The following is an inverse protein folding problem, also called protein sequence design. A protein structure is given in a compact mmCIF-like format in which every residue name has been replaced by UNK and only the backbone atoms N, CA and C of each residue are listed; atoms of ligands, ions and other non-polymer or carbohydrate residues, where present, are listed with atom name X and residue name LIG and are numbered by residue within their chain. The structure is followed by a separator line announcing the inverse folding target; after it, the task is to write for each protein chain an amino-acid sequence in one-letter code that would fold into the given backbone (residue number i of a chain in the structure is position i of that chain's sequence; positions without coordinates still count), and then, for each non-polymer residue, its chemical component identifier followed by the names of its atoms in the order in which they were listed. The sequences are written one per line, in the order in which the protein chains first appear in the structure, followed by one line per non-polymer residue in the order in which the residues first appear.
data_IF_444297292564
#
_entry.id   IF_444297292564
#
_cell.length_a   1.000
_cell.length_b   1.000
_cell.length_c   1.000
_cell.angle_alpha   90.00
_cell.angle_beta   90.00
_cell.angle_gamma   90.00
#
_symmetry.space_group_name_H-M   'P 1'
#
loop_
_entity.id
_entity.type
_entity.pdbx_description
1 polymer ?
#
# COMPACT_ATOMS: atom_id res chain seq x y z
N UNK A 1 -9.59 -34.91 40.63
CA UNK A 1 -9.74 -33.90 39.91
C UNK A 1 -9.22 -33.90 38.71
N UNK A 2 -10.03 -33.45 38.08
CA UNK A 2 -10.33 -33.23 36.59
C UNK A 2 -9.36 -32.12 35.80
N UNK A 3 -8.24 -31.98 35.20
CA UNK A 3 -7.72 -31.24 34.69
C UNK A 3 -7.57 -31.33 33.09
N UNK A 4 -8.42 -30.74 32.74
CA UNK A 4 -8.63 -30.19 31.03
C UNK A 4 -7.76 -29.41 30.65
N UNK A 5 -6.28 -29.60 29.52
CA UNK A 5 -5.30 -29.16 29.00
C UNK A 5 -6.07 -28.81 27.92
N UNK A 6 -6.47 -27.50 27.84
CA UNK A 6 -6.90 -27.08 26.76
C UNK A 6 -5.69 -27.22 25.38
N UNK A 7 -5.80 -28.18 24.42
CA UNK A 7 -4.91 -27.97 23.31
C UNK A 7 -4.89 -26.38 22.17
N UNK A 8 -4.56 -25.52 22.20
CA UNK A 8 -4.49 -24.15 21.81
C UNK A 8 -4.40 -25.08 20.23
N UNK A 9 -5.46 -24.38 18.83
CA UNK A 9 -5.81 -24.35 17.74
C UNK A 9 -4.31 -24.56 17.33
N UNK A 10 -3.63 -25.36 16.09
CA UNK A 10 -3.17 -25.34 14.98
C UNK A 10 -2.99 -24.35 14.39
N UNK A 11 -1.62 -23.69 14.30
CA UNK A 11 -1.38 -22.26 13.09
C UNK A 11 -1.66 -23.15 11.83
N UNK A 12 -2.16 -22.56 10.80
CA UNK A 12 -2.58 -23.21 9.62
C UNK A 12 -0.20 -22.70 8.90
N UNK A 13 0.30 -24.10 8.65
CA UNK A 13 1.48 -23.77 8.50
C UNK A 13 1.59 -23.47 7.03
N UNK A 14 1.70 -22.40 6.28
CA UNK A 14 2.33 -22.46 5.08
C UNK A 14 2.88 -22.95 4.42
N UNK A 15 3.34 -23.36 3.19
CA UNK A 15 4.54 -24.01 3.42
C UNK A 15 5.38 -22.78 2.85
N UNK A 16 6.88 -22.96 3.01
CA UNK A 16 7.99 -22.23 2.57
C UNK A 16 8.10 -22.47 1.50
N UNK A 17 8.52 -21.18 0.30
CA UNK A 17 8.86 -21.61 -0.85
C UNK A 17 10.48 -21.65 -0.61
N UNK A 18 11.30 -23.13 -1.50
CA UNK A 18 12.25 -23.64 -1.00
C UNK A 18 13.02 -22.61 -2.41
N UNK A 19 14.03 -21.50 -2.08
CA UNK A 19 14.54 -20.81 -2.94
C UNK A 19 15.34 -19.68 -2.27
N UNK A 20 16.83 -19.84 -2.25
CA UNK A 20 17.62 -18.28 -1.90
C UNK A 20 16.57 -16.65 -1.82
N UNK A 21 16.12 -16.60 -0.76
CA UNK A 21 15.41 -15.41 -0.45
C UNK A 21 17.01 -13.86 -1.55
N UNK A 22 15.76 -13.74 -2.55
CA UNK A 22 16.62 -12.67 -3.63
C UNK A 22 16.19 -11.31 -2.86
N UNK A 23 17.29 -10.87 -2.48
CA UNK A 23 17.31 -9.47 -1.67
C UNK A 23 16.36 -8.41 -2.56
N UNK A 24 15.93 -8.01 -1.57
CA UNK A 24 14.91 -6.80 -2.19
C UNK A 24 15.71 -5.45 -2.78
N UNK A 25 15.30 -5.46 -4.09
CA UNK A 25 15.53 -4.36 -4.27
C UNK A 25 14.14 -3.83 -4.68
N UNK A 26 13.49 -3.54 -3.60
CA UNK A 26 12.39 -2.50 -4.00
C UNK A 26 12.30 -1.19 -4.60
N UNK A 27 11.83 -1.16 -5.40
CA UNK A 27 11.45 0.38 -6.45
C UNK A 27 11.57 0.24 -7.76
N UNK A 28 11.46 0.10 -9.06
CA UNK A 28 11.66 0.06 -10.17
C UNK A 28 12.09 1.55 -10.39
N UNK A 29 13.63 2.23 -10.95
CA UNK A 29 13.60 3.00 -12.01
C UNK A 29 15.03 3.71 -11.25
N UNK A 30 14.70 4.76 -10.29
CA UNK A 30 15.73 5.56 -9.96
C UNK A 30 16.37 5.36 -8.54
N UNK A 31 17.48 5.87 -8.10
CA UNK A 31 18.35 5.48 -7.04
C UNK A 31 18.41 6.35 -5.55
N UNK A 32 16.82 7.00 -5.77
CA UNK A 32 16.57 8.34 -4.40
C UNK A 32 15.87 8.10 -4.14
N UNK A 33 14.99 6.55 -3.98
CA UNK A 33 14.16 6.64 -3.13
C UNK A 33 14.62 6.30 -1.65
N UNK A 34 13.75 7.04 -0.49
CA UNK A 34 14.09 7.28 0.95
C UNK A 34 12.85 6.68 1.76
N UNK A 35 12.79 5.93 2.34
CA UNK A 35 11.78 5.70 3.20
C UNK A 35 12.32 6.20 4.58
N UNK A 36 11.91 7.27 5.07
CA UNK A 36 12.16 7.90 6.21
C UNK A 36 11.85 6.90 7.79
N UNK A 37 12.33 7.27 8.64
CA UNK A 37 12.66 6.84 9.87
C UNK A 37 10.82 6.79 10.62
N UNK A 38 9.95 7.65 10.17
CA UNK A 38 8.80 8.31 10.39
C UNK A 38 7.84 6.75 9.89
N UNK A 39 8.30 5.97 8.92
CA UNK A 39 7.44 4.94 8.86
C UNK A 39 6.01 5.31 7.72
N UNK A 40 6.39 6.89 7.13
CA UNK A 40 5.63 7.33 6.25
C UNK A 40 5.98 6.89 5.42
N UNK A 41 5.07 6.19 3.96
CA UNK A 41 5.45 5.66 2.44
C UNK A 41 5.51 7.39 2.37
N UNK A 42 6.80 7.90 2.02
CA UNK A 42 7.29 9.22 0.82
C UNK A 42 8.37 8.71 -0.17
N UNK A 43 8.10 9.44 -1.46
CA UNK A 43 8.80 9.20 -2.57
C UNK A 43 9.04 9.93 -3.47
N UNK A 44 10.26 10.15 -4.36
CA UNK A 44 10.54 11.02 -5.19
C UNK A 44 9.61 10.68 -6.59
N UNK A 45 9.04 12.13 -7.37
CA UNK A 45 9.02 11.64 -8.63
C UNK A 45 10.10 11.81 -9.69
N UNK A 46 10.22 10.93 -11.01
CA UNK A 46 11.93 11.79 -11.71
C UNK A 46 11.79 12.71 -11.82
N UNK A 47 11.05 13.99 -11.42
CA UNK A 47 11.07 15.17 -11.68
C UNK A 47 11.94 16.17 -10.14
N UNK A 48 12.39 14.76 -9.43
CA UNK A 48 12.93 15.15 -7.89
C UNK A 48 11.59 16.09 -7.33
N UNK A 49 10.00 15.84 -7.38
CA UNK A 49 9.50 16.31 -6.38
C UNK A 49 9.03 15.02 -5.64
N UNK A 50 9.27 15.58 -3.93
CA UNK A 50 8.70 14.48 -3.16
C UNK A 50 7.46 14.67 -2.68
N UNK A 51 6.77 13.79 -2.55
CA UNK A 51 5.43 13.16 -2.59
C UNK A 51 5.26 12.39 -1.07
N UNK A 52 4.26 13.30 -0.50
CA UNK A 52 3.26 12.73 0.66
C UNK A 52 2.09 12.70 0.32
N UNK A 53 1.36 11.35 0.62
CA UNK A 53 -0.02 11.42 0.15
C UNK A 53 -1.07 11.43 0.97
N UNK A 54 -0.38 11.98 2.35
CA UNK A 54 -1.61 12.20 3.32
C UNK A 54 -2.40 13.74 3.15
N UNK A 55 -1.92 14.35 1.72
CA UNK A 55 -2.77 15.78 1.64
C UNK A 55 -3.69 15.43 0.36
N UNK A 56 -4.19 14.04 -0.49
CA UNK A 56 -4.00 13.54 -1.29
C UNK A 56 -5.89 13.09 -0.86
N UNK A 57 -6.44 13.06 -2.27
CA UNK A 57 -7.46 12.00 -1.93
C UNK A 57 -7.32 10.72 -2.63
N UNK A 58 -7.76 9.52 -2.02
CA UNK A 58 -7.77 8.40 -2.70
C UNK A 58 -9.17 7.81 -3.63
N UNK A 59 -9.03 7.61 -4.69
CA UNK A 59 -10.18 8.17 -5.73
C UNK A 59 -10.61 6.41 -5.96
N UNK A 60 -9.60 5.85 -6.02
CA UNK A 60 -9.32 4.13 -6.30
C UNK A 60 -8.96 3.40 -6.03
N UNK A 61 -9.25 2.29 -5.58
CA UNK A 61 -8.18 1.04 -4.69
C UNK A 61 -9.20 -0.03 -5.78
N UNK A 62 -8.36 -0.70 -6.59
CA UNK A 62 -8.53 -1.68 -7.60
C UNK A 62 -7.78 -2.88 -7.34
N UNK A 63 -8.44 -4.29 -6.35
CA UNK A 63 -7.56 -5.43 -6.06
C UNK A 63 -7.62 -6.68 -7.60
N UNK A 64 -6.56 -6.77 -8.21
CA UNK A 64 -6.94 -8.33 -9.16
C UNK A 64 -6.00 -9.45 -8.18
N UNK A 65 -7.00 -9.98 -7.67
CA UNK A 65 -6.59 -11.36 -6.21
C UNK A 65 -5.92 -12.34 -7.72
N UNK A 66 -6.18 -12.62 -9.00
CA UNK A 66 -5.73 -13.71 -9.75
C UNK A 66 -4.44 -13.21 -9.86
N UNK A 67 -4.02 -12.07 -10.36
CA UNK A 67 -2.66 -11.39 -10.41
C UNK A 67 -1.62 -10.84 -8.85
N UNK A 68 -2.34 -10.67 -8.37
CA UNK A 68 -1.73 -10.47 -6.91
C UNK A 68 -1.57 -9.18 -6.65
N UNK A 69 -2.14 -8.27 -7.52
CA UNK A 69 -2.10 -6.56 -7.96
C UNK A 69 -3.13 -5.81 -7.14
N UNK A 70 -2.58 -5.10 -6.42
CA UNK A 70 -3.37 -3.94 -6.19
C UNK A 70 -2.77 -2.49 -6.50
N UNK A 71 -3.92 -1.81 -7.06
CA UNK A 71 -3.44 -0.62 -7.66
C UNK A 71 -4.51 0.89 -6.78
N UNK A 72 -3.73 1.87 -6.54
CA UNK A 72 -4.25 2.98 -5.83
C UNK A 72 -4.01 4.43 -6.59
N UNK A 73 -5.41 4.96 -6.85
CA UNK A 73 -5.15 6.26 -7.17
C UNK A 73 -5.46 7.41 -6.26
N UNK A 74 -4.36 8.01 -6.24
CA UNK A 74 -4.49 9.02 -5.31
C UNK A 74 -4.40 10.48 -6.50
N UNK A 75 -5.57 11.82 -6.07
CA UNK A 75 -5.39 12.76 -6.87
C UNK A 75 -5.40 13.89 -5.67
N UNK A 76 -4.26 15.05 -5.86
CA UNK A 76 -3.97 16.41 -5.42
C UNK A 76 -4.54 17.69 -5.98
N UNK A 77 -5.98 17.22 -5.55
CA UNK A 77 -7.52 18.15 -6.25
C UNK A 77 -7.47 19.49 -5.30
N UNK A 78 -6.86 19.81 -4.04
CA UNK A 78 -6.74 21.08 -3.46
C UNK A 78 -4.91 21.68 -3.78
N UNK A 79 -5.09 23.00 -4.70
CA UNK A 79 -3.62 23.69 -4.83
C UNK A 79 -2.87 23.87 -3.48
N UNK A 80 -3.03 24.45 -2.52
CA UNK A 80 -2.25 24.28 -0.96
C UNK A 80 -1.88 23.56 -0.80
N UNK A 81 -1.92 22.25 -0.84
CA UNK A 81 -1.59 20.75 -0.79
C UNK A 81 -0.88 19.98 -1.76
N UNK A 82 -1.01 20.24 -3.03
CA UNK A 82 -0.44 19.96 -4.12
C UNK A 82 0.87 19.92 -3.92
N UNK A 83 2.00 19.07 -4.21
CA UNK A 83 3.42 19.09 -3.88
C UNK A 83 3.93 20.66 -5.14
N UNK A 84 5.10 21.35 -4.77
CA UNK A 84 5.48 22.41 -5.63
C UNK A 84 6.21 21.69 -7.02
N UNK A 85 5.67 21.68 -7.93
CA UNK A 85 6.33 20.75 -8.82
C UNK A 85 5.47 20.26 -9.82
N UNK A 86 4.58 19.67 -9.39
CA UNK A 86 3.32 18.73 -9.44
C UNK A 86 2.38 19.92 -10.54
N UNK A 87 2.14 19.73 -11.32
CA UNK A 87 0.38 20.28 -11.81
C UNK A 87 -0.99 20.21 -11.02
N UNK A 88 -1.58 21.00 -11.09
CA UNK A 88 -2.98 21.13 -10.27
C UNK A 88 -3.69 19.59 -10.63
N UNK A 89 -4.53 18.91 -10.04
CA UNK A 89 -4.78 17.67 -10.12
C UNK A 89 -3.80 16.50 -10.72
N UNK A 90 -3.08 16.87 -10.28
CA UNK A 90 -1.91 15.86 -10.40
C UNK A 90 -2.25 14.02 -10.10
N UNK A 91 -2.66 13.22 -10.68
CA UNK A 91 -2.67 11.84 -10.40
C UNK A 91 -1.59 10.91 -9.84
N UNK A 92 -1.76 10.40 -8.75
CA UNK A 92 -0.51 9.53 -8.29
C UNK A 92 -1.15 8.43 -8.38
N UNK A 93 -0.47 7.02 -9.40
CA UNK A 93 -0.85 5.48 -9.10
C UNK A 93 0.03 4.69 -8.72
N UNK A 94 -0.11 4.09 -7.61
CA UNK A 94 0.40 3.46 -6.60
C UNK A 94 0.15 1.82 -7.60
N UNK A 95 1.33 0.90 -7.84
CA UNK A 95 0.95 -0.16 -8.84
C UNK A 95 1.89 -0.99 -7.86
N UNK A 96 1.38 -2.19 -6.85
CA UNK A 96 2.03 -2.78 -6.28
C UNK A 96 1.50 -4.17 -6.90
N UNK A 97 2.82 -5.37 -6.49
CA UNK A 97 2.82 -6.33 -6.93
C UNK A 97 3.22 -7.61 -5.83
N UNK A 98 2.68 -8.86 -6.20
CA UNK A 98 2.73 -9.66 -5.27
C UNK A 98 2.27 -9.47 -4.21
N UNK A 99 1.14 -8.60 -4.37
CA UNK A 99 0.35 -8.33 -3.05
C UNK A 99 -0.66 -9.48 -2.35
N UNK A 100 -0.50 -9.48 -0.75
CA UNK A 100 -0.94 -10.29 -0.16
C UNK A 100 -2.00 -9.50 1.01
N UNK A 101 -2.88 -9.36 0.62
CA UNK A 101 -4.30 -8.78 1.89
C UNK A 101 -4.21 -9.23 3.17
N UNK A 102 -4.25 -8.70 4.11
CA UNK A 102 -3.49 -8.91 5.72
C UNK A 102 -4.79 -8.80 6.03
N UNK A 103 -5.48 -7.70 6.09
CA UNK A 103 -6.94 -6.80 6.17
C UNK A 103 -7.47 -6.15 5.14
N UNK A 104 -8.53 -5.85 5.49
CA UNK A 104 -9.62 -4.84 4.14
C UNK A 104 -10.31 -4.31 5.18
N UNK A 105 -10.90 -3.43 5.84
CA UNK A 105 -12.04 -3.06 6.70
C UNK A 105 -13.31 -2.27 5.30
N UNK A 106 -13.86 -3.16 5.24
CA UNK A 106 -14.86 -2.33 4.12
C UNK A 106 -16.11 -3.90 4.04
N UNK A 107 -16.98 -3.00 3.84
CA UNK A 107 -18.87 -3.59 3.98
C UNK A 107 -19.02 -5.03 2.59
N UNK A 108 -17.96 -5.00 2.12
CA UNK A 108 -17.96 -5.97 0.64
C UNK A 108 -17.54 -7.24 1.01
N UNK A 109 -18.38 -8.40 0.84
CA UNK A 109 -18.03 -9.54 0.47
C UNK A 109 -17.26 -9.91 -0.61
N UNK A 110 -17.24 -9.10 -1.67
CA UNK A 110 -16.47 -9.10 -2.95
C UNK A 110 -15.85 -7.63 -3.30
N UNK A 111 -14.79 -7.89 -3.95
CA UNK A 111 -13.80 -6.69 -4.49
C UNK A 111 -15.12 -5.74 -5.34
N UNK A 112 -15.57 -4.93 -5.01
CA UNK A 112 -15.86 -3.83 -5.84
C UNK A 112 -14.62 -3.27 -6.81
N UNK A 113 -14.87 -3.43 -7.63
CA UNK A 113 -13.35 -3.27 -8.31
C UNK A 113 -12.92 -1.27 -8.36
N UNK A 114 -13.61 -0.62 -7.58
CA UNK A 114 -13.17 0.49 -7.32
C UNK A 114 -14.00 1.24 -6.23
N UNK A 115 -13.33 1.20 -4.95
CA UNK A 115 -13.98 1.61 -3.87
C UNK A 115 -13.15 3.16 -3.55
N UNK A 116 -13.82 4.10 -3.68
CA UNK A 116 -13.61 5.70 -2.89
C UNK A 116 -13.36 5.50 -1.86
N UNK A 117 -12.01 6.21 -1.48
CA UNK A 117 -11.27 5.98 -0.54
C UNK A 117 -11.23 7.08 0.21
N UNK A 118 -11.49 8.05 -0.36
CA UNK A 118 -11.51 9.66 0.10
C UNK A 118 -10.03 10.29 0.84
N UNK A 119 -10.54 11.54 1.69
CA UNK A 119 -8.72 11.46 2.17
C UNK A 119 -8.09 11.05 2.51
N UNK A 120 -7.02 10.96 2.25
CA UNK A 120 -5.93 9.86 2.97
C UNK A 120 -5.90 10.61 4.52
N UNK A 121 -5.16 9.74 5.55
CA UNK A 121 -4.75 9.84 6.66
C UNK A 121 -3.16 9.76 6.05
N UNK A 122 -2.70 8.34 6.23
CA UNK A 122 -1.37 8.24 6.15
C UNK A 122 -1.41 7.06 5.36
N UNK A 123 -0.76 6.76 4.45
CA UNK A 123 -0.17 5.51 3.86
C UNK A 123 1.45 5.25 4.39
N UNK A 124 1.41 4.49 5.37
CA UNK A 124 2.62 3.13 6.22
C UNK A 124 3.47 2.42 5.41
N UNK A 125 4.81 2.49 5.85
CA UNK A 125 5.58 1.15 5.50
C UNK A 125 6.75 0.90 6.50
N UNK A 126 5.83 -0.33 6.38
CA UNK A 126 6.96 -0.64 7.72
C UNK A 126 8.21 -1.97 7.44
N UNK A 127 8.99 -2.13 7.78
CA UNK A 127 9.96 -2.93 7.16
C UNK A 127 9.58 -4.32 7.20
N UNK A 128 9.89 -5.13 6.24
CA UNK A 128 10.66 -5.26 5.18
C UNK A 128 9.16 -5.19 4.15
N UNK A 129 8.26 -4.94 3.81
CA UNK A 129 6.98 -5.28 2.92
C UNK A 129 6.08 -5.03 3.64
N UNK A 130 5.94 -4.38 4.75
CA UNK A 130 3.92 -4.40 4.92
C UNK A 130 3.53 -2.45 5.01
N UNK A 131 2.51 -2.65 4.04
CA UNK A 131 2.06 -1.45 3.83
C UNK A 131 0.67 -1.17 5.27
N UNK A 132 0.32 -0.01 5.37
CA UNK A 132 -0.96 0.48 5.79
C UNK A 132 -1.62 1.23 5.48
N UNK A 133 -2.89 1.37 4.93
CA UNK A 133 -3.19 3.00 4.79
C UNK A 133 -4.70 2.69 5.23
N UNK A 134 -4.85 3.69 6.23
CA UNK A 134 -6.09 4.57 7.07
C UNK A 134 -6.73 5.66 6.00
N UNK A 135 -8.19 4.92 5.77
CA UNK A 135 -8.70 5.93 5.12
C UNK A 135 -10.20 5.93 5.72
N UNK A 136 -11.12 6.84 5.72
CA UNK A 136 -12.54 7.03 6.61
C UNK A 136 -13.20 6.40 7.37
N UNK A 137 -13.53 5.16 6.00
CA UNK A 137 -14.44 4.00 6.43
C UNK A 137 -13.85 2.98 5.86
N UNK A 138 -12.36 2.63 5.33
CA UNK A 138 -11.73 1.94 5.08
C UNK A 138 -10.60 1.79 6.10
N UNK A 139 -9.99 1.26 6.24
CA UNK A 139 -8.32 0.37 6.88
C UNK A 139 -8.08 -0.80 5.47
N UNK A 140 -6.53 -0.72 5.68
CA UNK A 140 -6.18 -1.61 4.08
C UNK A 140 -4.89 -1.88 4.81
N UNK A 141 -4.36 -3.14 5.05
CA UNK A 141 -3.05 -4.22 5.67
C UNK A 141 -2.38 -4.54 4.82
N UNK A 142 -1.30 -4.67 3.98
CA UNK A 142 -1.42 -5.46 2.48
C UNK A 142 0.34 -5.95 2.79
N UNK A 143 0.91 -6.90 2.16
CA UNK A 143 1.97 -6.89 1.88
C UNK A 143 2.30 -6.92 0.68
N UNK A 144 3.96 -6.25 0.11
CA UNK A 144 4.29 -6.08 -1.53
C UNK A 144 5.55 -6.54 -2.13
N UNK A 145 5.80 -6.94 -2.51
CA UNK A 145 7.25 -6.92 -2.77
C UNK A 145 8.07 -6.16 -3.93
N UNK A 146 6.63 -5.40 -4.30
CA UNK A 146 7.16 -4.31 -5.79
C UNK A 146 6.00 -3.28 -5.54
N UNK A 147 6.79 -1.90 -5.63
CA UNK A 147 5.63 -0.81 -6.05
C UNK A 147 6.45 0.08 -7.14
N UNK A 148 5.67 0.01 -8.28
CA UNK A 148 5.63 0.90 -9.46
C UNK A 148 4.76 2.24 -9.05
N UNK A 149 5.46 3.61 -9.53
CA UNK A 149 5.32 4.96 -9.36
C UNK A 149 4.61 5.27 -10.85
N UNK A 150 3.02 5.67 -10.84
CA UNK A 150 2.96 6.65 -12.34
C UNK A 150 2.75 8.09 -12.02
N UNK A 151 2.75 8.94 -12.66
CA UNK A 151 2.26 10.24 -12.04
C UNK A 151 1.74 10.98 -13.46
N UNK A 152 0.38 11.30 -13.28
CA UNK A 152 -0.16 11.70 -14.38
C UNK A 152 -0.83 13.02 -14.44
#
# INVERSE_FOLDING_TARGET
MFGRKRTAPEQPQYPQPPGKLATFHGFSGSPDKRVLDTGLYEFFTDQNVLIHIHDSQCSAITFEPDRARLEMTFIFDDPRYTPKGLVPEARINLLFDQVVILRWDGDSAAPEPEVPGGPVRDLFFEQPHFFRIDLPSTALEFTAQRVELVVT
#
